data_IF_541571366399
#
_entry.id   IF_541571366399
#
_cell.length_a   1.000
_cell.length_b   1.000
_cell.length_c   1.000
_cell.angle_alpha   90.00
_cell.angle_beta   90.00
_cell.angle_gamma   90.00
#
_symmetry.space_group_name_H-M   'P 1'
#
loop_
_entity.id
_entity.type
_entity.pdbx_description
1 polymer ?
#
# COMPACT_ATOMS: atom_id res chain seq x y z
N UNK A 1 10.91 -16.10 13.13
CA UNK A 1 9.37 -15.09 14.30
C UNK A 1 8.03 -15.86 12.95
N UNK A 2 6.99 -15.89 14.19
CA UNK A 2 6.19 -15.97 13.38
C UNK A 2 4.80 -14.33 13.21
N UNK A 3 4.32 -13.88 12.38
CA UNK A 3 3.11 -13.16 12.23
C UNK A 3 1.73 -13.53 11.91
N UNK A 4 1.07 -13.41 12.81
CA UNK A 4 -0.75 -13.93 12.62
C UNK A 4 -1.73 -13.16 12.83
N UNK A 5 -2.75 -13.42 12.03
CA UNK A 5 -4.20 -12.18 12.36
C UNK A 5 -5.00 -13.62 12.49
N UNK A 6 -6.27 -12.96 12.84
CA UNK A 6 -7.78 -13.44 12.29
C UNK A 6 -8.62 -12.90 11.77
N UNK A 7 -7.70 -11.51 10.70
CA UNK A 7 -8.66 -10.77 9.77
C UNK A 7 -8.37 -11.33 8.52
N UNK A 8 -8.86 -11.15 7.61
CA UNK A 8 -8.77 -11.48 6.15
C UNK A 8 -8.34 -9.81 5.15
N UNK A 9 -8.43 -8.99 5.81
CA UNK A 9 -8.08 -7.68 5.35
C UNK A 9 -6.74 -7.75 4.64
N UNK A 10 -6.54 -7.68 3.50
CA UNK A 10 -4.76 -7.48 2.99
C UNK A 10 -4.22 -6.49 3.80
N UNK A 11 -4.56 -5.24 3.79
CA UNK A 11 -3.84 -4.04 4.72
C UNK A 11 -3.16 -4.51 5.68
N UNK A 12 -3.72 -4.93 6.86
CA UNK A 12 -3.63 -5.91 7.82
C UNK A 12 -2.98 -6.98 8.11
N UNK A 13 -2.85 -7.77 6.56
CA UNK A 13 -1.73 -8.77 5.88
C UNK A 13 -0.44 -8.71 5.62
N UNK A 14 -0.77 -9.18 4.19
CA UNK A 14 0.12 -9.21 3.18
C UNK A 14 0.96 -7.45 2.98
N UNK A 15 0.33 -6.41 3.51
CA UNK A 15 0.80 -5.40 3.36
C UNK A 15 1.74 -4.86 4.61
N UNK A 16 1.50 -5.66 5.94
CA UNK A 16 2.32 -5.84 6.91
C UNK A 16 3.44 -6.76 6.68
N UNK A 17 3.28 -7.75 6.03
CA UNK A 17 4.66 -8.51 5.72
C UNK A 17 5.07 -8.22 4.65
N UNK A 18 4.78 -7.41 3.45
CA UNK A 18 5.36 -6.38 2.31
C UNK A 18 6.07 -5.26 2.91
N UNK A 19 5.78 -4.35 3.65
CA UNK A 19 6.48 -3.52 4.66
C UNK A 19 7.47 -3.80 5.73
N UNK A 20 7.47 -5.00 6.11
CA UNK A 20 8.49 -5.87 7.05
C UNK A 20 9.61 -6.54 5.92
N UNK A 21 8.64 -7.05 4.76
CA UNK A 21 10.06 -7.21 4.21
C UNK A 21 11.24 -6.11 3.20
N UNK A 22 10.30 -5.11 2.93
CA UNK A 22 11.14 -3.56 2.33
C UNK A 22 12.06 -2.87 3.43
N UNK A 23 11.37 -3.30 4.96
CA UNK A 23 12.48 -2.54 5.85
C UNK A 23 13.33 -3.18 6.18
N UNK A 24 13.55 -4.17 6.35
CA UNK A 24 14.22 -5.89 7.03
C UNK A 24 15.58 -5.99 5.90
N UNK A 25 14.93 -5.64 4.11
CA UNK A 25 15.90 -6.08 3.56
C UNK A 25 16.32 -8.08 3.32
N UNK A 26 17.66 -7.65 3.18
CA UNK A 26 18.10 -9.26 3.12
C UNK A 26 18.45 -10.06 4.29
N UNK A 27 18.12 -9.02 5.75
CA UNK A 27 18.42 -9.28 7.21
C UNK A 27 16.82 -10.39 7.36
N UNK A 28 15.83 -10.77 6.61
CA UNK A 28 14.91 -11.37 7.09
C UNK A 28 14.18 -11.88 4.82
N UNK A 29 13.47 -13.08 5.48
CA UNK A 29 13.24 -13.61 4.46
C UNK A 29 11.48 -14.63 5.04
N UNK A 30 10.85 -14.59 4.27
CA UNK A 30 9.53 -15.41 4.32
C UNK A 30 9.62 -16.68 3.98
N UNK A 31 9.42 -17.63 5.34
CA UNK A 31 9.58 -19.10 5.17
C UNK A 31 8.89 -19.36 4.34
N UNK A 32 8.95 -20.45 3.03
CA UNK A 32 7.73 -21.25 2.56
C UNK A 32 7.72 -22.72 3.81
N UNK A 33 6.17 -22.33 4.53
CA UNK A 33 6.00 -23.61 5.64
C UNK A 33 4.91 -24.48 4.62
N UNK A 34 4.89 -24.26 3.22
CA UNK A 34 3.78 -25.01 2.59
C UNK A 34 3.77 -26.77 2.47
N UNK A 35 4.59 -27.01 3.00
CA UNK A 35 5.15 -28.51 3.21
C UNK A 35 4.39 -29.14 4.35
N UNK A 36 4.10 -28.14 5.54
CA UNK A 36 4.21 -28.09 7.05
C UNK A 36 2.23 -28.36 7.06
N UNK A 37 1.79 -29.53 7.80
CA UNK A 37 0.52 -29.44 8.28
C UNK A 37 -0.13 -29.77 6.63
N UNK A 38 0.15 -30.82 5.67
CA UNK A 38 -0.67 -30.70 4.27
C UNK A 38 -1.50 -31.07 4.92
N UNK A 39 -2.55 -31.67 5.38
CA UNK A 39 -3.87 -31.92 5.96
C UNK A 39 -4.83 -30.59 6.16
N UNK A 40 -4.03 -29.59 6.82
CA UNK A 40 -4.94 -27.79 6.52
C UNK A 40 -4.90 -27.29 5.18
N UNK A 41 -5.94 -26.97 5.19
CA UNK A 41 -6.83 -26.67 3.78
C UNK A 41 -6.02 -24.79 3.99
N UNK A 42 -5.42 -24.55 2.86
CA UNK A 42 -4.84 -22.91 3.05
C UNK A 42 -4.89 -22.25 1.72
N UNK A 43 -4.67 -21.40 1.26
CA UNK A 43 -4.56 -20.45 0.09
C UNK A 43 -3.23 -19.87 0.70
N UNK A 44 -2.33 -19.14 -0.66
CA UNK A 44 -1.30 -18.51 -0.63
C UNK A 44 -1.98 -17.22 -0.45
N UNK A 45 -0.69 -16.68 -0.15
CA UNK A 45 -0.87 -14.63 0.18
C UNK A 45 -1.11 -14.45 -0.86
N UNK A 46 -1.82 -12.68 -0.98
CA UNK A 46 -2.18 -11.76 -2.24
C UNK A 46 -0.78 -11.20 -2.78
N UNK A 47 -0.54 -11.21 -4.11
CA UNK A 47 0.25 -10.23 -4.73
C UNK A 47 -0.49 -9.16 -5.08
N UNK A 48 -1.88 -8.74 -4.74
CA UNK A 48 -2.61 -8.15 -5.70
C UNK A 48 -4.09 -7.60 -5.07
N UNK A 49 -4.25 -6.51 -4.84
CA UNK A 49 -5.11 -6.14 -3.38
C UNK A 49 -5.77 -4.53 -3.65
N UNK A 50 -6.87 -4.16 -3.16
CA UNK A 50 -7.16 -2.92 -2.88
C UNK A 50 -7.86 -2.32 -1.64
N UNK A 51 -7.40 -0.74 -1.30
CA UNK A 51 -7.02 -0.76 -0.07
C UNK A 51 -9.00 -0.07 -0.05
N UNK A 52 -9.84 -0.22 0.75
CA UNK A 52 -11.17 -0.01 0.90
C UNK A 52 -10.68 0.97 1.81
N UNK A 53 -11.37 2.26 1.75
CA UNK A 53 -11.59 3.74 2.55
C UNK A 53 -13.11 4.65 2.29
N UNK A 54 -13.59 4.24 3.35
CA UNK A 54 -14.85 4.94 3.67
C UNK A 54 -15.80 4.64 2.23
N UNK A 55 -15.83 2.93 2.12
CA UNK A 55 -16.80 2.82 1.10
C UNK A 55 -16.31 2.76 -0.53
N UNK A 56 -14.86 3.60 -0.52
CA UNK A 56 -14.11 3.93 -1.96
C UNK A 56 -13.04 2.68 -1.73
N UNK A 57 -12.88 1.96 -2.88
CA UNK A 57 -12.30 1.27 -3.30
C UNK A 57 -10.65 1.64 -4.34
N UNK A 58 -9.85 1.87 -3.85
CA UNK A 58 -8.48 2.43 -3.79
C UNK A 58 -7.12 1.02 -4.26
N UNK A 59 -7.07 1.15 -6.32
CA UNK A 59 -6.10 0.31 -6.40
C UNK A 59 -4.98 0.57 -6.29
N UNK A 60 -4.64 1.99 -6.58
CA UNK A 60 -3.03 2.25 -6.51
C UNK A 60 -2.95 3.52 -5.29
N UNK A 61 -1.87 3.94 -4.21
CA UNK A 61 -2.23 4.91 -3.59
C UNK A 61 -1.96 6.37 -4.89
N UNK A 62 -1.54 6.22 -5.71
CA UNK A 62 -1.78 7.45 -6.65
C UNK A 62 -3.53 7.70 -6.54
N UNK A 63 -4.47 6.96 -6.51
CA UNK A 63 -5.77 7.28 -6.14
C UNK A 63 -5.89 7.91 -5.04
N UNK A 64 -4.95 8.28 -3.99
CA UNK A 64 -5.76 8.48 -2.71
C UNK A 64 -5.57 10.09 -3.20
N UNK A 65 -7.10 11.04 -2.59
CA UNK A 65 -7.09 11.86 -2.32
C UNK A 65 -6.09 12.70 -1.40
N UNK A 66 -5.68 13.82 -2.07
CA UNK A 66 -4.75 14.18 -1.28
C UNK A 66 -5.09 14.64 0.24
N UNK A 67 -6.15 14.90 0.80
CA UNK A 67 -6.55 15.20 2.42
C UNK A 67 -6.91 13.91 2.90
N UNK A 68 -6.78 12.50 2.23
CA UNK A 68 -6.44 11.11 2.67
C UNK A 68 -5.71 10.89 3.25
N UNK A 69 -4.42 11.61 2.47
CA UNK A 69 -2.91 10.99 2.01
C UNK A 69 -2.13 10.76 3.58
N UNK A 70 -2.68 11.80 4.35
CA UNK A 70 -2.68 11.80 6.37
C UNK A 70 -3.14 10.63 6.89
N UNK A 71 -3.58 9.88 6.46
CA UNK A 71 -4.37 8.34 7.02
C UNK A 71 -4.06 7.16 6.07
N UNK A 72 -3.76 7.43 4.81
CA UNK A 72 -3.11 6.26 3.82
C UNK A 72 -1.81 6.10 3.86
N UNK A 73 -1.36 4.65 4.04
CA UNK A 73 0.13 5.23 3.48
C UNK A 73 0.54 4.20 2.13
N UNK A 74 1.57 4.91 1.71
CA UNK A 74 2.03 4.08 0.23
C UNK A 74 2.00 2.29 0.42
N UNK A 75 2.69 2.05 2.08
CA UNK A 75 2.93 0.60 2.20
C UNK A 75 1.68 -0.07 2.31
N UNK A 76 0.05 0.03 2.21
CA UNK A 76 -1.14 -0.26 2.15
C UNK A 76 -1.64 -0.94 1.08
N UNK A 77 -0.35 -0.80 -0.27
CA UNK A 77 -0.79 -1.28 -1.19
C UNK A 77 0.69 -1.70 -2.00
N UNK A 78 -0.11 -2.80 -2.73
CA UNK A 78 0.99 -3.56 -3.52
C UNK A 78 2.71 -3.67 -3.59
N UNK A 79 2.71 -2.08 -4.45
CA UNK A 79 4.43 -1.84 -4.40
C UNK A 79 4.85 -1.07 -3.58
N UNK A 80 3.66 -0.68 -2.93
CA UNK A 80 4.55 0.08 -1.24
C UNK A 80 4.84 1.10 -1.86
N UNK A 81 5.04 1.49 -3.13
CA UNK A 81 5.40 2.82 -3.69
C UNK A 81 5.33 4.09 -3.52
N UNK A 82 5.30 5.27 -3.22
CA UNK A 82 5.00 6.84 -2.93
C UNK A 82 5.07 7.39 -4.47
N UNK A 83 4.34 7.51 -5.16
CA UNK A 83 4.70 8.75 -6.62
C UNK A 83 4.59 10.22 -5.88
N UNK A 84 6.28 10.38 -5.37
CA UNK A 84 6.00 11.40 -5.78
C UNK A 84 6.28 12.11 -7.28
N UNK A 85 5.80 13.34 -7.56
CA UNK A 85 5.44 13.58 -9.02
C UNK A 85 7.20 13.86 -9.47
N UNK A 86 7.08 13.20 -10.64
CA UNK A 86 8.32 13.58 -11.61
C UNK A 86 8.15 14.77 -12.02
N UNK A 87 8.14 16.05 -11.58
CA UNK A 87 8.60 17.19 -12.48
C UNK A 87 8.23 18.15 -11.30
N UNK A 88 9.48 19.16 -10.58
CA UNK A 88 10.30 19.98 -11.22
C UNK A 88 11.55 20.47 -10.53
N UNK A 89 12.79 20.54 -11.06
CA UNK A 89 13.78 21.27 -10.67
C UNK A 89 13.90 22.20 -11.28
N UNK A 90 13.96 23.43 -10.42
CA UNK A 90 14.33 24.55 -10.46
C UNK A 90 14.05 26.24 -9.59
N UNK A 91 14.56 26.83 -9.07
CA UNK A 91 14.79 28.23 -8.41
C UNK A 91 14.06 28.70 -7.26
N UNK A 92 15.32 29.05 -6.41
CA UNK A 92 14.75 29.66 -4.62
C UNK A 92 14.08 30.65 -4.65
N UNK A 93 13.64 31.36 -4.02
CA UNK A 93 13.37 32.02 -2.83
C UNK A 93 12.37 32.80 -2.66
N UNK A 94 12.47 32.37 -0.77
CA UNK A 94 11.87 33.66 -0.09
C UNK A 94 10.13 34.18 0.08
N UNK A 95 9.87 34.28 1.57
CA UNK A 95 9.09 34.98 2.72
C UNK A 95 7.70 35.66 2.00
N UNK A 96 6.72 35.47 3.01
CA UNK A 96 5.99 35.87 3.80
C UNK A 96 4.66 36.83 3.49
N UNK A 97 3.73 36.53 4.40
CA UNK A 97 2.23 37.74 3.85
C UNK A 97 1.67 37.70 3.65
N UNK A 98 0.20 37.41 4.14
CA UNK A 98 -1.43 37.93 3.47
C UNK A 98 -1.42 39.12 3.17
N UNK A 99 -2.02 39.75 2.43
CA UNK A 99 -3.29 40.48 2.83
C UNK A 99 -4.73 40.34 2.06
N UNK A 100 -6.07 40.65 2.94
CA UNK A 100 -7.25 40.32 2.15
C UNK A 100 -7.59 41.36 1.18
N UNK A 101 -8.83 41.18 0.60
CA UNK A 101 -9.90 41.54 0.27
C UNK A 101 -10.17 41.43 -1.23
N UNK A 102 -11.71 40.97 -1.36
CA UNK A 102 -12.96 40.88 -2.86
C UNK A 102 -12.72 41.35 -3.81
N UNK A 103 -13.44 40.65 -4.54
CA UNK A 103 -14.57 41.66 -5.96
C UNK A 103 -15.06 40.43 -6.93
N UNK A 104 -15.75 40.65 -6.59
CA UNK A 104 -16.94 39.96 -7.82
C UNK A 104 -17.18 40.10 -9.19
N UNK A 105 -17.31 39.23 -9.59
CA UNK A 105 -17.29 39.24 -10.97
C UNK A 105 -18.40 38.17 -11.68
N UNK A 106 -19.54 37.99 -11.69
CA UNK A 106 -20.64 37.44 -12.38
C UNK A 106 -20.32 37.63 -14.29
N UNK A 107 -19.74 36.22 -14.94
CA UNK A 107 -20.61 36.60 -16.17
C UNK A 107 -20.89 35.08 -16.82
N UNK A 108 -22.52 35.19 -16.51
CA UNK A 108 -22.54 33.84 -17.35
C UNK A 108 -22.88 34.18 -19.12
N UNK A 109 -22.26 33.19 -19.73
CA UNK A 109 -23.40 32.87 -21.02
C UNK A 109 -22.26 31.71 -21.21
N UNK A 110 -23.30 30.75 -21.99
CA UNK A 110 -23.48 29.61 -22.63
C UNK A 110 -23.30 29.61 -24.10
N UNK A 111 -22.84 28.80 -24.48
CA UNK A 111 -22.73 28.77 -25.91
C UNK A 111 -22.26 26.75 -26.30
N UNK A 112 -22.90 26.31 -26.87
CA UNK A 112 -23.05 24.75 -27.46
C UNK A 112 -22.13 24.22 -28.10
N UNK A 113 -22.11 22.70 -27.83
CA UNK A 113 -21.58 21.63 -29.24
C UNK A 113 -20.42 21.85 -29.92
N UNK A 114 -19.91 20.79 -29.75
CA UNK A 114 -19.38 19.59 -30.76
C UNK A 114 -19.17 18.43 -29.73
N UNK A 115 -19.67 17.09 -30.13
CA UNK A 115 -19.07 15.88 -29.45
C UNK A 115 -18.41 14.98 -30.98
N UNK A 116 -17.22 14.46 -30.18
CA UNK A 116 -16.26 13.39 -31.26
C UNK A 116 -15.91 12.60 -29.80
N UNK A 117 -16.67 11.36 -30.47
CA UNK A 117 -16.18 10.11 -29.33
C UNK A 117 -14.87 9.98 -28.98
N UNK A 118 -13.63 10.36 -28.49
CA UNK A 118 -12.57 9.57 -27.94
C UNK A 118 -13.09 8.67 -26.76
N UNK A 119 -12.52 7.27 -27.16
CA UNK A 119 -12.53 6.09 -26.41
C UNK A 119 -11.38 6.16 -24.67
N UNK A 120 -12.10 6.53 -24.06
CA UNK A 120 -10.07 6.21 -23.11
C UNK A 120 -10.44 4.76 -23.06
N UNK A 121 -9.61 3.81 -23.19
CA UNK A 121 -9.33 2.62 -22.97
C UNK A 121 -8.71 2.48 -21.59
N UNK A 122 -9.87 2.54 -20.56
CA UNK A 122 -9.41 2.29 -18.85
C UNK A 122 -8.95 1.13 -19.04
N UNK A 123 -7.85 1.10 -19.25
CA UNK A 123 -6.78 -0.47 -18.73
C UNK A 123 -6.31 0.19 -17.42
N UNK A 124 -6.92 0.27 -16.44
CA UNK A 124 -6.39 0.54 -15.01
C UNK A 124 -5.37 -0.78 -14.56
N UNK A 125 -3.92 -0.07 -14.71
CA UNK A 125 -3.03 -1.03 -14.49
C UNK A 125 -2.81 -1.16 -12.65
N UNK A 126 -3.74 -2.85 -12.61
CA UNK A 126 -3.89 -3.33 -11.12
C UNK A 126 -2.25 -3.81 -10.84
N UNK A 127 -1.94 -2.82 -10.11
CA UNK A 127 -1.00 -2.77 -9.11
C UNK A 127 -0.41 -4.67 -8.18
N UNK A 128 0.38 -4.68 -8.80
CA UNK A 128 1.00 -6.32 -8.12
C UNK A 128 2.21 -5.61 -7.60
N UNK A 129 2.67 -6.81 -6.40
CA UNK A 129 4.09 -6.86 -5.53
C UNK A 129 4.61 -7.77 -6.48
N UNK A 130 5.88 -7.61 -5.96
CA UNK A 130 6.89 -8.20 -7.00
C UNK A 130 7.78 -9.25 -5.69
N UNK A 131 7.17 -9.25 -4.11
CA UNK A 131 7.55 -9.81 -3.09
C UNK A 131 6.93 -11.22 -3.45
N UNK A 132 7.83 -12.47 -2.35
CA UNK A 132 7.00 -13.55 -2.16
C UNK A 132 5.84 -14.08 -1.22
N UNK A 133 4.89 -13.05 -1.46
CA UNK A 133 3.89 -13.05 -0.23
C UNK A 133 2.72 -14.06 -0.48
N UNK A 134 3.06 -15.26 -1.37
CA UNK A 134 2.66 -16.20 -1.41
C UNK A 134 3.19 -17.68 -0.46
N UNK A 135 4.02 -17.28 -0.54
CA UNK A 135 4.70 -17.71 1.32
C UNK A 135 3.89 -17.55 1.97
N UNK A 136 2.72 -16.82 2.48
CA UNK A 136 2.06 -16.76 3.74
C UNK A 136 0.71 -17.39 3.28
N UNK A 137 0.49 -17.53 4.09
CA UNK A 137 -0.97 -18.64 4.37
C UNK A 137 -2.37 -17.93 4.86
N UNK A 138 -3.25 -17.88 3.71
CA UNK A 138 -4.41 -17.83 4.37
C UNK A 138 -5.87 -19.25 4.61
N UNK A 139 -6.08 -18.91 6.00
CA UNK A 139 -7.20 -20.37 6.03
C UNK A 139 -8.20 -19.63 6.43
N UNK A 140 -9.32 -20.02 5.50
CA UNK A 140 -10.40 -19.25 5.23
C UNK A 140 -11.73 -19.86 6.27
N UNK A 141 -12.52 -19.17 6.69
CA UNK A 141 -13.62 -19.92 7.60
C UNK A 141 -14.45 -21.29 6.46
N UNK A 142 -14.59 -20.96 5.46
CA UNK A 142 -15.47 -21.82 4.49
C UNK A 142 -14.92 -23.34 4.34
N UNK A 143 -13.52 -22.85 4.32
CA UNK A 143 -13.11 -24.85 3.86
C UNK A 143 -13.25 -25.81 4.69
N UNK A 144 -12.86 -25.34 5.97
CA UNK A 144 -12.79 -26.86 7.12
C UNK A 144 -13.95 -25.99 8.20
N UNK A 145 -14.60 -25.22 7.90
CA UNK A 145 -15.45 -24.33 9.30
C UNK A 145 -15.06 -24.12 10.58
N UNK A 146 -13.03 -23.01 9.93
CA UNK A 146 -12.65 -22.84 10.97
C UNK A 146 -13.04 -20.89 10.98
N UNK A 147 -11.81 -20.67 11.94
CA UNK A 147 -11.90 -19.34 12.05
C UNK A 147 -11.25 -18.72 10.70
N UNK A 148 -11.52 -17.46 10.57
CA UNK A 148 -9.97 -16.89 9.33
C UNK A 148 -8.81 -16.82 10.07
N UNK A 149 -7.70 -16.76 9.49
CA UNK A 149 -6.93 -16.64 9.81
C UNK A 149 -5.59 -16.34 8.93
N UNK A 150 -4.50 -15.48 9.12
CA UNK A 150 -3.71 -15.23 8.49
C UNK A 150 -2.27 -15.54 9.39
N UNK A 151 -0.87 -16.15 8.12
CA UNK A 151 0.05 -16.61 8.70
C UNK A 151 1.01 -16.37 7.89
N UNK A 152 2.38 -15.81 8.44
CA UNK A 152 3.49 -15.40 7.83
C UNK A 152 4.40 -15.92 8.75
N UNK A 153 5.78 -16.69 8.09
CA UNK A 153 6.58 -17.16 8.99
C UNK A 153 7.89 -16.63 8.25
N UNK A 154 8.86 -15.41 8.99
CA UNK A 154 10.12 -15.50 8.64
C UNK A 154 10.97 -15.89 9.38
N UNK A 155 11.99 -16.24 8.75
CA UNK A 155 13.55 -16.31 9.03
C UNK A 155 14.74 -15.34 9.29
N UNK A 156 15.40 -14.95 10.27
CA UNK A 156 16.25 -13.88 10.35
C UNK A 156 17.81 -14.55 9.80
N UNK A 157 18.42 -14.04 8.84
CA UNK A 157 19.36 -14.22 8.45
C UNK A 157 20.46 -13.33 8.44
N UNK A 158 20.60 -11.87 8.88
CA UNK A 158 21.21 -11.15 9.41
C UNK A 158 21.04 -10.44 10.26
N UNK A 159 21.88 -9.64 11.23
CA UNK A 159 21.50 -8.20 11.86
C UNK A 159 20.42 -7.39 10.73
N UNK A 160 19.35 -7.17 11.82
CA UNK A 160 18.44 -6.11 11.35
C UNK A 160 19.32 -4.33 11.17
N UNK A 161 18.87 -4.32 10.33
CA UNK A 161 19.48 -2.76 9.51
C UNK A 161 18.62 -2.02 11.54
N UNK A 162 20.11 -1.36 12.40
CA UNK A 162 19.59 -0.84 13.51
C UNK A 162 19.77 0.49 12.78
N UNK A 163 18.79 1.66 13.14
CA UNK A 163 19.22 3.11 13.73
C UNK A 163 20.23 2.75 14.63
N UNK A 164 21.41 3.14 14.91
CA UNK A 164 22.44 3.12 15.17
C UNK A 164 22.22 4.12 16.18
N UNK A 165 21.97 3.93 17.71
CA UNK A 165 21.55 4.66 18.47
C UNK A 165 23.21 5.12 19.04
N UNK A 166 23.12 6.50 18.62
CA UNK A 166 24.92 6.97 19.19
C UNK A 166 25.41 6.35 20.86
N UNK A 167 26.36 5.88 21.10
CA UNK A 167 26.59 5.63 22.34
C UNK A 167 27.19 6.51 23.00
N UNK A 168 26.44 7.87 23.56
CA UNK A 168 27.73 8.42 24.39
C UNK A 168 28.04 7.53 25.38
N UNK A 169 29.28 7.21 25.01
CA UNK A 169 30.02 7.08 26.43
C UNK A 169 30.26 8.61 27.41
N UNK A 170 29.88 8.48 28.39
CA UNK A 170 30.66 9.35 29.36
C UNK A 170 31.76 9.36 30.07
#
# INVERSE_FOLDING_TARGET
MVYSTCSMNPVENEAVVAEVLRRCGESVELVDVSSELPQLVRRPGLKKWKVQDKNVWLASYKDVPTFRRAGINPSMFPSGKSYMDASDNSHEASCGKMPDICSNGNCEKRSELSEDPLVPTDVSEEEVTTLPLERCMRIVPHDQNTGAFFIAVFQKLSSLPGNSKNHFSY
#
